data_IF_058634736483
#
_entry.id   IF_058634736483
#
_cell.length_a   1.000
_cell.length_b   1.000
_cell.length_c   1.000
_cell.angle_alpha   90.00
_cell.angle_beta   90.00
_cell.angle_gamma   90.00
#
_symmetry.space_group_name_H-M   'P 1'
#
loop_
_entity.id
_entity.type
_entity.pdbx_description
1 polymer ?
#
# COMPACT_ATOMS: atom_id res chain seq x y z
N UNK A 1 30.50 -8.99 -12.19
CA UNK A 1 29.08 -8.80 -11.43
C UNK A 1 29.34 -8.61 -10.70
N UNK A 2 29.95 -10.37 -9.83
CA UNK A 2 29.10 -11.14 -8.67
C UNK A 2 30.25 -10.34 -7.77
N UNK A 3 31.28 -9.49 -8.30
CA UNK A 3 32.58 -8.94 -7.61
C UNK A 3 32.31 -7.33 -6.96
N UNK A 4 31.50 -6.61 -7.89
CA UNK A 4 31.20 -5.59 -7.63
C UNK A 4 30.05 -5.72 -6.47
N UNK A 5 28.89 -6.55 -5.96
CA UNK A 5 28.43 -6.80 -5.01
C UNK A 5 28.92 -7.11 -3.73
N UNK A 6 30.18 -7.27 -3.75
CA UNK A 6 31.10 -7.78 -2.04
C UNK A 6 31.94 -6.52 -1.93
N UNK A 7 32.30 -6.09 -3.17
CA UNK A 7 32.72 -4.39 -2.83
C UNK A 7 31.95 -3.61 -2.11
N UNK A 8 30.73 -3.83 -1.81
CA UNK A 8 29.88 -2.90 -1.26
C UNK A 8 29.08 -3.12 0.10
N UNK A 9 30.17 -4.03 0.54
CA UNK A 9 29.46 -4.43 2.06
C UNK A 9 30.64 -4.41 2.64
N UNK A 10 31.89 -4.12 2.00
CA UNK A 10 32.83 -3.24 3.52
C UNK A 10 33.38 -2.28 3.27
N UNK A 11 33.41 -2.05 4.49
CA UNK A 11 33.48 -0.23 5.00
C UNK A 11 32.36 0.82 4.51
N UNK A 12 31.35 0.99 4.69
CA UNK A 12 30.31 1.66 5.00
C UNK A 12 31.15 2.26 6.39
N UNK A 13 31.02 4.00 6.47
CA UNK A 13 31.08 4.47 7.84
C UNK A 13 29.63 4.38 8.29
N UNK A 14 29.54 4.85 9.34
CA UNK A 14 27.87 4.78 10.20
C UNK A 14 27.15 5.94 9.80
N UNK A 15 27.98 7.24 9.24
CA UNK A 15 27.28 7.74 8.24
C UNK A 15 26.48 7.61 6.54
N UNK A 16 27.41 7.17 6.03
CA UNK A 16 27.28 6.34 4.75
C UNK A 16 25.97 5.66 5.03
N UNK A 17 26.33 4.86 6.02
CA UNK A 17 25.16 4.03 6.25
C UNK A 17 24.17 4.15 6.61
N UNK A 18 24.07 5.65 7.25
CA UNK A 18 22.54 6.15 7.88
C UNK A 18 22.06 7.06 6.35
N UNK A 19 22.59 7.70 5.42
CA UNK A 19 22.78 8.48 4.23
C UNK A 19 22.04 7.24 3.09
N UNK A 20 22.48 5.86 2.96
CA UNK A 20 22.00 5.12 2.29
C UNK A 20 20.79 4.50 2.73
N UNK A 21 20.76 4.29 4.15
CA UNK A 21 19.04 3.94 4.73
C UNK A 21 18.23 4.72 4.44
N UNK A 22 18.49 6.35 4.55
CA UNK A 22 17.65 7.07 4.30
C UNK A 22 17.16 7.57 2.70
N UNK A 23 18.40 7.46 1.60
CA UNK A 23 17.52 7.46 0.37
C UNK A 23 17.39 6.33 -0.15
N UNK A 24 17.49 4.74 0.65
CA UNK A 24 16.82 3.74 0.61
C UNK A 24 15.63 3.20 1.12
N UNK A 25 14.88 4.53 2.29
CA UNK A 25 13.64 4.73 2.83
C UNK A 25 12.96 5.42 2.31
N UNK A 26 13.80 6.95 1.31
CA UNK A 26 12.87 7.38 0.68
C UNK A 26 12.73 6.93 -0.76
N UNK A 27 13.61 5.46 -1.04
CA UNK A 27 13.33 5.20 -2.50
C UNK A 27 12.12 3.91 -2.78
N UNK A 28 12.35 3.87 -1.04
CA UNK A 28 11.05 2.42 -1.15
C UNK A 28 10.20 3.31 -1.05
N UNK A 29 9.76 4.43 0.09
CA UNK A 29 8.47 5.01 -0.16
C UNK A 29 8.12 5.38 -1.27
N UNK A 30 9.07 5.78 -2.44
CA UNK A 30 8.69 6.02 -3.40
C UNK A 30 8.37 4.90 -4.58
N UNK A 31 9.03 3.91 -4.34
CA UNK A 31 9.05 2.94 -5.10
C UNK A 31 7.35 1.73 -4.66
N UNK A 32 7.51 1.73 -3.30
CA UNK A 32 5.77 1.29 -2.46
C UNK A 32 5.05 2.53 -3.16
N UNK A 33 5.15 3.95 -3.47
CA UNK A 33 4.58 4.47 -3.70
C UNK A 33 4.00 4.28 -5.48
N UNK A 34 4.94 3.89 -5.88
CA UNK A 34 5.16 4.11 -7.90
C UNK A 34 4.09 2.38 -8.43
N UNK A 35 4.68 1.29 -7.41
CA UNK A 35 3.45 0.42 -8.05
C UNK A 35 1.93 0.16 -7.09
N UNK A 36 1.68 0.99 -6.00
CA UNK A 36 0.87 1.44 -5.53
C UNK A 36 0.79 2.94 -5.35
N UNK A 37 1.16 4.05 -6.05
CA UNK A 37 0.99 4.71 -6.00
C UNK A 37 -1.27 4.55 -6.98
N UNK A 38 -2.22 4.62 -6.17
CA UNK A 38 -3.49 4.46 -7.21
C UNK A 38 -3.55 6.10 -8.02
N UNK A 39 -2.83 5.73 -9.31
CA UNK A 39 -2.98 6.42 -9.90
C UNK A 39 -4.45 7.16 -10.28
N UNK A 40 -3.94 8.99 -9.87
CA UNK A 40 -5.17 9.71 -10.30
C UNK A 40 -6.56 9.32 -10.70
N UNK A 41 -7.70 8.97 -10.75
CA UNK A 41 -8.51 8.68 -11.90
C UNK A 41 -8.79 9.98 -12.82
N UNK A 42 -8.59 10.15 -14.01
CA UNK A 42 -9.15 10.64 -14.92
C UNK A 42 -10.76 11.12 -15.16
N UNK A 43 -11.41 9.91 -15.45
CA UNK A 43 -12.77 10.09 -14.73
C UNK A 43 -12.95 10.90 -13.44
N UNK A 44 -14.14 12.10 -13.37
CA UNK A 44 -14.11 12.73 -12.03
C UNK A 44 -15.35 11.57 -11.14
N UNK A 45 -16.14 10.68 -12.21
CA UNK A 45 -17.14 10.15 -11.33
C UNK A 45 -16.15 9.01 -10.61
N UNK A 46 -14.84 8.52 -11.39
CA UNK A 46 -14.16 6.77 -10.46
C UNK A 46 -13.52 7.98 -10.04
N UNK A 47 -13.01 9.24 -9.61
CA UNK A 47 -12.22 10.07 -8.56
C UNK A 47 -13.28 10.22 -7.48
N UNK A 48 -14.06 10.48 -7.43
CA UNK A 48 -15.07 10.46 -6.36
C UNK A 48 -15.12 9.01 -5.84
N UNK A 49 -15.66 7.73 -6.39
CA UNK A 49 -16.11 6.33 -6.20
C UNK A 49 -14.52 6.11 -5.29
N UNK A 50 -13.35 6.28 -5.91
CA UNK A 50 -12.13 6.50 -5.39
C UNK A 50 -11.56 6.53 -4.14
N UNK A 51 -12.27 8.06 -3.71
CA UNK A 51 -12.28 9.13 -2.67
C UNK A 51 -13.43 8.55 -1.82
N UNK A 52 -14.53 7.91 -1.86
CA UNK A 52 -15.55 7.21 -1.05
C UNK A 52 -14.85 6.04 -0.21
N UNK A 53 -14.30 4.90 -0.87
CA UNK A 53 -13.85 3.83 -0.28
C UNK A 53 -12.57 4.18 0.29
N UNK A 54 -11.67 5.06 -0.10
CA UNK A 54 -10.43 5.79 0.92
C UNK A 54 -11.29 6.45 1.97
N UNK A 55 -12.15 7.15 2.32
CA UNK A 55 -12.42 7.74 3.39
C UNK A 55 -12.60 7.01 4.48
N UNK A 56 -13.53 5.29 4.22
CA UNK A 56 -13.65 4.64 4.96
C UNK A 56 -13.34 3.06 4.06
N UNK A 57 -12.33 2.55 4.17
CA UNK A 57 -11.97 1.19 3.52
C UNK A 57 -12.27 -0.05 4.84
N UNK A 58 -13.16 0.50 5.89
CA UNK A 58 -13.45 -0.69 6.45
C UNK A 58 -14.93 -1.02 6.09
N UNK A 59 -15.43 0.04 5.33
CA UNK A 59 -16.87 -0.58 4.96
C UNK A 59 -16.62 -1.58 3.91
N UNK A 60 -17.65 -2.35 3.44
CA UNK A 60 -18.07 -3.42 2.83
C UNK A 60 -18.65 -2.82 1.13
N UNK A 61 -17.17 -2.18 1.05
CA UNK A 61 -18.24 -1.81 0.13
C UNK A 61 -18.60 -2.67 -1.15
N UNK A 62 -19.56 -2.96 -1.95
CA UNK A 62 -20.50 -3.48 -3.18
C UNK A 62 -20.31 -2.29 -4.31
N UNK A 63 -20.20 -2.97 -5.61
CA UNK A 63 -19.50 -2.15 -6.48
C UNK A 63 -21.09 -1.66 -7.01
N UNK A 64 -21.94 -2.22 -6.82
CA UNK A 64 -23.22 -1.90 -7.53
C UNK A 64 -24.01 -0.26 -6.33
N UNK A 65 -23.35 -0.53 -5.01
CA UNK A 65 -23.81 0.47 -4.24
C UNK A 65 -22.88 1.80 -4.55
N UNK A 66 -21.18 1.56 -4.49
CA UNK A 66 -20.59 2.64 -5.00
C UNK A 66 -21.31 3.26 -6.07
N UNK A 67 -21.61 2.45 -7.38
CA UNK A 67 -22.02 3.17 -8.36
C UNK A 67 -23.29 4.42 -8.43
N UNK A 68 -23.94 3.85 -7.34
CA UNK A 68 -25.21 4.39 -7.05
C UNK A 68 -24.87 6.00 -6.41
N UNK A 69 -23.97 5.48 -5.29
CA UNK A 69 -23.45 7.13 -4.93
C UNK A 69 -22.53 8.16 -6.01
N UNK A 70 -22.11 7.52 -7.24
CA UNK A 70 -21.38 8.43 -8.38
C UNK A 70 -22.01 8.59 -9.33
N UNK A 71 -23.50 8.04 -9.12
CA UNK A 71 -25.07 8.03 -10.06
C UNK A 71 -24.33 7.40 -11.54
N UNK A 72 -23.46 6.40 -11.50
CA UNK A 72 -23.43 5.76 -13.02
C UNK A 72 -24.10 4.38 -12.44
N UNK A 73 -23.90 3.39 -13.92
CA UNK A 73 -24.13 1.57 -13.83
C UNK A 73 -23.03 1.73 -13.08
N UNK A 74 -23.29 -0.04 -12.35
CA UNK A 74 -22.27 -0.98 -11.75
C UNK A 74 -21.24 -1.43 -13.28
N UNK A 75 -21.80 -1.35 -14.36
CA UNK A 75 -21.26 -1.87 -15.63
C UNK A 75 -20.23 -0.56 -16.32
N UNK A 76 -20.81 0.47 -15.61
CA UNK A 76 -19.77 1.55 -16.20
C UNK A 76 -18.69 1.92 -15.10
N UNK A 77 -19.03 1.99 -13.59
CA UNK A 77 -17.82 1.75 -12.87
C UNK A 77 -16.88 0.78 -12.85
N UNK A 78 -17.39 -0.82 -13.37
CA UNK A 78 -16.52 -1.71 -13.21
C UNK A 78 -15.40 -1.73 -14.61
N UNK A 79 -16.12 -0.85 -15.43
CA UNK A 79 -15.28 -1.03 -16.69
C UNK A 79 -14.51 0.65 -16.80
N UNK A 80 -14.91 1.56 -16.19
CA UNK A 80 -13.74 2.60 -15.69
C UNK A 80 -12.59 2.17 -14.96
N UNK A 81 -13.01 1.21 -13.93
CA UNK A 81 -11.52 0.77 -13.12
C UNK A 81 -10.65 0.14 -13.99
N UNK A 82 -11.00 -0.87 -14.79
CA UNK A 82 -10.52 -1.77 -15.89
C UNK A 82 -9.67 -0.69 -16.78
N UNK A 83 -10.49 0.26 -17.59
CA UNK A 83 -9.93 1.01 -18.40
C UNK A 83 -9.20 1.99 -17.95
N UNK A 84 -8.97 2.42 -16.61
CA UNK A 84 -8.00 3.48 -15.86
C UNK A 84 -6.59 3.06 -15.64
N UNK A 85 -7.38 1.65 -14.80
CA UNK A 85 -6.17 1.20 -13.75
C UNK A 85 -5.70 0.00 -13.52
N UNK A 86 -6.34 -0.55 -14.88
CA UNK A 86 -6.16 -2.30 -15.06
C UNK A 86 -6.75 -3.13 -14.35
N UNK A 87 -7.31 -3.14 -13.40
CA UNK A 87 -7.81 -3.52 -12.23
C UNK A 87 -9.44 -3.85 -12.05
N UNK A 88 -9.97 -4.77 -11.21
CA UNK A 88 -10.94 -4.95 -11.12
C UNK A 88 -11.32 -3.79 -9.77
N UNK A 89 -12.50 -3.64 -9.28
CA UNK A 89 -12.63 -3.17 -8.22
C UNK A 89 -12.21 -3.42 -7.21
N UNK A 90 -12.70 -5.26 -6.75
CA UNK A 90 -11.88 -5.56 -5.91
C UNK A 90 -10.34 -5.87 -5.57
N UNK A 91 -9.43 -5.60 -6.98
CA UNK A 91 -8.28 -5.68 -6.62
C UNK A 91 -7.64 -4.21 -6.39
N UNK A 92 -8.48 -3.09 -7.11
CA UNK A 92 -8.30 -1.91 -6.69
C UNK A 92 -8.61 -1.51 -5.03
N UNK A 93 -9.75 -2.27 -4.56
CA UNK A 93 -9.71 -1.85 -3.20
C UNK A 93 -8.57 -2.65 -2.72
N UNK A 94 -8.08 -3.79 -2.71
CA UNK A 94 -7.04 -4.49 -1.91
C UNK A 94 -5.89 -3.53 -1.27
N UNK A 95 -5.54 -3.15 -3.44
CA UNK A 95 -4.12 -2.46 -2.96
C UNK A 95 -4.54 -1.22 -2.20
N UNK A 96 -5.72 -0.30 -1.97
CA UNK A 96 -5.62 0.73 -1.50
C UNK A 96 -5.92 0.44 0.33
N UNK A 97 -6.30 -0.36 0.72
CA UNK A 97 -6.14 -1.41 1.88
C UNK A 97 -4.34 -1.44 2.38
N UNK A 98 -3.88 -2.05 1.48
CA UNK A 98 -2.57 -2.43 1.58
C UNK A 98 -1.72 -0.93 1.61
N UNK A 99 -1.94 -0.24 0.81
CA UNK A 99 -1.14 1.15 0.79
C UNK A 99 -1.52 2.10 2.40
N UNK A 100 -2.76 2.12 2.60
CA UNK A 100 -3.23 2.17 4.31
C UNK A 100 -2.69 1.61 5.01
N UNK A 101 -2.43 0.51 4.85
CA UNK A 101 -1.84 -0.23 5.97
C UNK A 101 -0.23 -0.36 6.06
N UNK A 102 0.42 0.20 5.22
CA UNK A 102 1.48 0.11 5.03
C UNK A 102 2.04 1.27 5.84
N UNK A 103 0.95 3.13 5.63
CA UNK A 103 1.18 3.66 6.32
C UNK A 103 1.28 3.63 8.05
N UNK A 104 0.00 3.05 8.27
CA UNK A 104 -0.27 2.68 9.92
C UNK A 104 0.58 2.17 10.32
N UNK A 105 1.59 1.05 9.32
CA UNK A 105 2.32 0.06 10.36
C UNK A 105 3.53 1.50 9.90
N UNK A 106 4.32 2.03 8.93
CA UNK A 106 5.53 3.07 9.62
C UNK A 106 5.07 4.03 10.59
N UNK A 107 3.83 4.41 11.07
CA UNK A 107 3.33 5.08 12.23
C UNK A 107 3.49 4.50 13.71
N UNK A 108 3.73 3.08 13.60
CA UNK A 108 4.20 2.11 14.55
C UNK A 108 2.86 1.49 15.07
N UNK A 109 1.95 1.32 14.23
CA UNK A 109 0.60 0.63 14.48
C UNK A 109 0.65 -0.92 14.66
N UNK A 110 0.41 -1.42 15.88
CA UNK A 110 0.65 -2.87 15.56
C UNK A 110 -0.14 -3.61 14.36
N UNK A 111 0.32 -5.10 14.11
CA UNK A 111 -0.09 -5.82 12.84
C UNK A 111 -1.71 -6.08 12.76
N UNK A 112 -2.16 -6.10 14.67
CA UNK A 112 -3.76 -6.59 14.37
C UNK A 112 -4.48 -5.50 14.55
N UNK A 113 -4.38 -4.13 15.23
CA UNK A 113 -4.67 -3.42 15.10
C UNK A 113 -4.97 -2.28 13.13
N UNK A 114 -4.02 -2.61 12.63
CA UNK A 114 -3.93 -2.16 11.09
C UNK A 114 -5.03 -3.50 10.43
N UNK A 115 -4.72 -4.60 10.69
CA UNK A 115 -5.28 -5.54 9.92
C UNK A 115 -6.81 -4.83 9.65
N UNK A 116 -8.06 -4.34 11.25
CA UNK A 116 -9.21 -4.46 11.53
C UNK A 116 -9.12 -2.91 10.57
N UNK A 117 -8.25 -1.60 11.26
CA UNK A 117 -8.74 -0.31 10.66
C UNK A 117 -8.73 -0.65 9.28
N UNK A 118 -8.63 -1.35 8.70
CA UNK A 118 -8.01 -1.21 6.61
C UNK A 118 -9.23 -2.73 6.38
N UNK A 119 -10.20 -2.82 7.52
CA UNK A 119 -11.30 -3.77 6.95
C UNK A 119 -11.09 -5.35 6.86
N UNK A 120 -9.87 -5.92 7.66
CA UNK A 120 -9.94 -7.32 6.85
C UNK A 120 -10.42 -8.38 8.15
N UNK A 121 -11.26 -9.14 7.93
CA UNK A 121 -11.98 -10.36 9.26
C UNK A 121 -11.03 -11.00 9.89
N UNK A 122 -9.87 -11.40 9.39
CA UNK A 122 -8.53 -11.52 10.23
C UNK A 122 -7.25 -11.32 9.86
N UNK A 123 -6.94 -11.05 10.68
CA UNK A 123 -4.78 -10.67 10.74
C UNK A 123 -4.43 -11.95 9.82
N UNK A 124 -4.65 -12.93 10.01
CA UNK A 124 -4.09 -13.94 9.51
C UNK A 124 -4.23 -13.74 7.29
N UNK A 125 -5.47 -13.40 7.46
CA UNK A 125 -6.00 -12.66 5.76
C UNK A 125 -5.43 -11.57 5.47
N UNK A 126 -5.19 -10.78 6.35
CA UNK A 126 -4.41 -9.40 6.46
C UNK A 126 -2.80 -9.78 5.83
N UNK A 127 -2.43 -10.71 6.55
CA UNK A 127 -0.74 -11.03 6.90
C UNK A 127 -0.46 -11.77 5.11
N UNK A 128 -1.49 -12.62 4.88
CA UNK A 128 -0.94 -13.58 3.74
C UNK A 128 -1.21 -11.89 2.74
N UNK A 129 -1.98 -11.28 2.54
CA UNK A 129 -2.18 -10.16 1.26
C UNK A 129 -1.25 -9.29 1.18
N UNK A 130 -0.93 -9.08 2.27
CA UNK A 130 0.02 -8.00 2.35
C UNK A 130 1.30 -8.59 1.64
N UNK A 131 1.38 -9.99 2.33
CA UNK A 131 3.23 -10.63 1.95
C UNK A 131 3.17 -10.69 0.23
N UNK A 132 2.08 -11.04 -0.11
CA UNK A 132 2.06 -11.14 -1.56
C UNK A 132 1.80 -9.85 -2.22
N UNK A 133 1.27 -8.83 -1.84
CA UNK A 133 1.14 -7.70 -1.96
C UNK A 133 2.39 -6.72 -2.12
N UNK A 134 3.09 -6.71 -1.02
CA UNK A 134 4.41 -6.05 -0.65
C UNK A 134 5.33 -6.79 -1.12
N UNK A 135 5.55 -8.04 -1.05
CA UNK A 135 6.96 -9.06 -1.11
C UNK A 135 7.70 -9.44 0.42
N UNK A 136 7.16 -8.45 1.41
CA UNK A 136 7.54 -8.38 2.86
C UNK A 136 6.18 -9.05 4.19
N UNK A 137 6.16 -9.77 4.99
CA UNK A 137 5.72 -9.74 5.96
C UNK A 137 5.19 -8.19 6.18
N UNK A 138 3.95 -7.79 6.80
CA UNK A 138 3.62 -6.56 7.93
C UNK A 138 4.84 -6.53 8.92
N UNK A 139 4.94 -7.08 9.80
CA UNK A 139 5.81 -7.24 11.12
C UNK A 139 7.14 -7.06 10.31
N UNK A 140 7.69 -7.34 9.84
CA UNK A 140 9.07 -7.31 8.84
C UNK A 140 9.39 -5.85 8.44
N UNK A 141 8.15 -5.56 7.70
CA UNK A 141 7.72 -4.04 7.03
C UNK A 141 7.79 -3.25 8.21
N UNK A 142 6.96 -2.97 9.24
CA UNK A 142 7.17 -2.58 10.89
C UNK A 142 8.74 -2.16 11.05
N UNK A 143 9.16 -3.61 11.18
CA UNK A 143 10.71 -3.61 11.66
C UNK A 143 11.59 -2.56 10.96
N UNK A 144 11.62 -2.99 9.85
CA UNK A 144 12.02 -1.99 8.63
C UNK A 144 11.97 -0.31 8.72
N UNK A 145 10.92 -0.23 9.23
CA UNK A 145 10.39 1.32 9.60
C UNK A 145 10.45 2.21 11.11
N UNK A 146 10.83 1.03 11.58
CA UNK A 146 10.39 1.02 13.05
C UNK A 146 11.54 1.56 13.94
N UNK A 147 12.89 1.22 13.40
CA UNK A 147 14.11 1.87 14.16
C UNK A 147 14.36 3.35 14.33
N UNK A 148 13.76 4.19 15.27
CA UNK A 148 15.09 5.32 16.05
C UNK A 148 16.13 4.41 16.33
N UNK A 149 17.08 4.47 16.42
CA UNK A 149 18.35 3.72 16.95
C UNK A 149 18.66 4.73 17.86
N UNK A 150 18.43 3.82 19.18
CA UNK A 150 18.88 4.57 20.60
C UNK A 150 20.47 4.49 20.47
N UNK A 151 21.12 5.81 20.62
CA UNK A 151 22.19 5.85 21.34
C UNK A 151 22.02 5.01 22.90
#
# INVERSE_FOLDING_TARGET
MRELLIALTTTLTPAETRHIEAVLRDRLRRVAAQPMALSAARDQRLADACRLVQEDLYQPWALGRLAGRVHISERTLSRLYRDEFGLTFPQWRTRARIFAAMVMLAEGATVTDTAHACGWATTSAFIQTFARTAGVTPGAYRAGMGKPQQE
#
